data_IF_744287551384
#
_entry.id   IF_744287551384
#
_cell.length_a   1.000
_cell.length_b   1.000
_cell.length_c   1.000
_cell.angle_alpha   90.00
_cell.angle_beta   90.00
_cell.angle_gamma   90.00
#
_symmetry.space_group_name_H-M   'P 1'
#
loop_
_entity.id
_entity.type
_entity.pdbx_description
1 polymer ?
#
# COMPACT_ATOMS: atom_id res chain seq x y z
N UNK A 1 -22.84 -5.91 -12.38
CA UNK A 1 -22.80 -7.32 -11.41
C UNK A 1 -21.36 -6.76 -10.74
N UNK A 2 -21.21 -6.37 -9.43
CA UNK A 2 -20.23 -6.17 -9.18
C UNK A 2 -19.49 -7.56 -8.57
N UNK A 3 -18.24 -7.83 -9.49
CA UNK A 3 -17.41 -8.91 -9.27
C UNK A 3 -16.77 -9.15 -8.29
N UNK A 4 -16.66 -9.91 -6.92
CA UNK A 4 -16.58 -9.62 -5.71
C UNK A 4 -14.65 -10.13 -5.80
N UNK A 5 -14.35 -9.88 -6.87
CA UNK A 5 -12.46 -9.62 -6.31
C UNK A 5 -11.68 -8.71 -5.08
N UNK A 6 -11.28 -9.41 -4.50
CA UNK A 6 -10.23 -8.92 -3.45
C UNK A 6 -8.71 -8.52 -4.10
N UNK A 7 -8.62 -7.51 -3.34
CA UNK A 7 -7.47 -7.13 -3.76
C UNK A 7 -6.30 -8.36 -4.19
N UNK A 8 -5.93 -8.85 -2.95
CA UNK A 8 -5.27 -10.33 -3.96
C UNK A 8 -5.92 -10.20 -5.54
N UNK A 9 -6.59 -10.89 -5.78
CA UNK A 9 -7.40 -11.58 -6.81
C UNK A 9 -7.04 -10.77 -7.72
N UNK A 10 -6.77 -9.04 -7.60
CA UNK A 10 -6.67 -8.76 -8.50
C UNK A 10 -5.16 -8.24 -8.87
N UNK A 11 -4.33 -8.41 -7.97
CA UNK A 11 -3.07 -7.93 -7.84
C UNK A 11 -2.25 -8.97 -8.39
N UNK A 12 -2.80 -10.54 -8.37
CA UNK A 12 -2.28 -11.84 -8.67
C UNK A 12 -2.36 -11.65 -10.41
N UNK A 13 -3.77 -10.98 -10.80
CA UNK A 13 -3.57 -10.99 -12.36
C UNK A 13 -3.04 -9.91 -13.06
N UNK A 14 -2.67 -8.97 -12.14
CA UNK A 14 -2.08 -7.66 -12.56
C UNK A 14 -0.57 -8.04 -12.52
N UNK A 15 -0.39 -8.75 -12.11
CA UNK A 15 1.27 -9.06 -12.02
C UNK A 15 1.99 -8.00 -10.64
N UNK A 16 0.98 -7.15 -9.56
CA UNK A 16 1.72 -6.36 -8.74
C UNK A 16 1.36 -6.33 -7.71
N UNK A 17 1.77 -6.05 -6.54
CA UNK A 17 1.80 -5.98 -4.98
C UNK A 17 0.27 -5.87 -4.59
N UNK A 18 -0.25 -6.74 -3.72
CA UNK A 18 -1.78 -6.46 -3.32
C UNK A 18 -1.64 -4.76 -2.69
N UNK A 19 -1.02 -4.33 -1.80
CA UNK A 19 -1.05 -2.98 -1.10
C UNK A 19 -0.75 -2.36 -2.53
N UNK A 20 0.46 -2.48 -3.33
CA UNK A 20 0.02 -1.52 -4.30
C UNK A 20 -0.86 -0.93 -5.04
N UNK A 21 -1.98 -2.06 -5.71
CA UNK A 21 -3.20 -2.33 -6.26
C UNK A 21 -4.17 -1.46 -5.10
N UNK A 22 -4.17 -1.79 -3.86
CA UNK A 22 -5.07 -1.20 -2.76
C UNK A 22 -4.95 0.32 -2.99
N UNK A 23 -3.75 0.89 -2.87
CA UNK A 23 -3.28 2.32 -2.61
C UNK A 23 -3.65 3.03 -4.22
N UNK A 24 -3.86 2.01 -5.09
CA UNK A 24 -3.83 3.06 -6.81
C UNK A 24 -5.55 2.80 -6.66
N UNK A 25 -6.03 2.15 -6.22
CA UNK A 25 -8.13 2.18 -6.07
C UNK A 25 -8.36 3.21 -4.99
N UNK A 26 -7.52 3.90 -4.21
CA UNK A 26 -7.30 5.20 -3.35
C UNK A 26 -6.90 6.58 -3.86
N UNK A 27 -6.21 6.16 -5.46
CA UNK A 27 -5.52 6.91 -6.10
C UNK A 27 -4.37 7.62 -5.89
N UNK A 28 -3.43 6.79 -5.27
CA UNK A 28 -1.96 7.06 -4.43
C UNK A 28 -0.97 6.29 -5.28
N UNK A 29 -1.35 5.62 -6.69
CA UNK A 29 -0.33 5.14 -7.57
C UNK A 29 -1.16 5.65 -8.99
N UNK A 30 -0.24 5.47 -10.17
CA UNK A 30 -0.87 5.82 -11.14
C UNK A 30 -0.53 4.45 -11.71
N UNK A 31 -1.53 4.16 -13.01
CA UNK A 31 -1.95 2.94 -13.57
C UNK A 31 -1.30 3.35 -14.52
N UNK A 32 -0.60 1.95 -15.03
CA UNK A 32 -0.35 2.48 -16.69
C UNK A 32 -0.94 1.70 -17.16
N UNK A 33 -1.36 2.14 -18.55
CA UNK A 33 -1.99 1.25 -19.54
C UNK A 33 -2.52 0.05 -19.72
N UNK A 34 -1.24 -0.91 -19.49
CA UNK A 34 -1.46 -2.41 -19.36
C UNK A 34 -2.60 -2.72 -18.08
N UNK A 35 -2.26 -1.75 -16.93
CA UNK A 35 -3.10 -1.96 -15.93
C UNK A 35 -4.27 -1.83 -15.89
N UNK A 36 -4.79 -0.50 -16.91
CA UNK A 36 -5.99 -0.06 -17.29
C UNK A 36 -6.72 -1.57 -17.85
N UNK A 37 -5.90 -2.28 -18.94
CA UNK A 37 -6.54 -2.42 -19.65
C UNK A 37 -6.71 -4.12 -19.02
N UNK A 38 -5.81 -4.42 -18.26
CA UNK A 38 -6.29 -5.67 -16.86
C UNK A 38 -7.37 -5.58 -16.18
N UNK A 39 -7.35 -4.02 -15.67
CA UNK A 39 -8.30 -4.10 -14.80
C UNK A 39 -9.70 -4.32 -15.47
N UNK A 40 -9.93 -3.32 -17.06
CA UNK A 40 -11.31 -3.64 -17.50
C UNK A 40 -11.76 -4.67 -17.64
N UNK A 41 -10.42 -5.64 -18.03
CA UNK A 41 -10.95 -7.36 -18.29
C UNK A 41 -11.66 -7.81 -16.31
N UNK A 42 -10.65 -7.69 -15.51
CA UNK A 42 -11.29 -8.46 -14.62
C UNK A 42 -12.62 -7.62 -14.05
N UNK A 43 -12.79 -6.82 -13.48
CA UNK A 43 -13.72 -6.00 -13.26
C UNK A 43 -14.97 -5.90 -13.92
N UNK A 44 -14.72 -6.19 -15.48
CA UNK A 44 -16.16 -5.99 -16.83
C UNK A 44 -16.68 -4.69 -16.50
N UNK A 45 -15.25 -3.99 -16.77
CA UNK A 45 -15.72 -2.67 -16.95
C UNK A 45 -16.40 -2.23 -18.46
N UNK A 46 -17.33 -1.09 -18.45
CA UNK A 46 -17.88 -0.75 -20.13
C UNK A 46 -16.47 -0.19 -20.80
N UNK A 47 -16.28 -0.37 -21.73
CA UNK A 47 -14.80 0.52 -22.29
C UNK A 47 -15.36 2.10 -22.36
N UNK A 48 -16.53 2.09 -22.65
CA UNK A 48 -16.84 3.61 -22.58
C UNK A 48 -16.88 4.46 -21.25
N UNK A 49 -16.73 3.59 -20.39
CA UNK A 49 -16.56 4.17 -19.19
C UNK A 49 -15.43 4.55 -18.68
N UNK A 50 -14.53 4.13 -19.16
CA UNK A 50 -12.71 4.02 -19.12
C UNK A 50 -12.65 4.77 -20.03
N UNK A 51 -13.39 5.23 -20.94
CA UNK A 51 -12.90 6.80 -22.41
C UNK A 51 -13.35 7.65 -21.36
N UNK A 52 -14.80 7.81 -20.86
CA UNK A 52 -14.98 8.80 -19.84
C UNK A 52 -14.29 9.18 -18.98
N UNK A 53 -13.41 8.26 -18.22
CA UNK A 53 -12.41 9.00 -16.93
C UNK A 53 -10.68 8.63 -17.23
N UNK A 54 -11.04 8.65 -18.77
CA UNK A 54 -8.70 8.31 -19.09
C UNK A 54 -8.45 9.21 -18.93
N UNK A 55 -8.98 11.11 -18.79
CA UNK A 55 -7.78 11.82 -18.49
C UNK A 55 -7.71 11.94 -17.16
N UNK A 56 -8.53 11.22 -16.09
CA UNK A 56 -8.32 11.07 -14.59
C UNK A 56 -7.03 9.89 -14.66
N UNK A 57 -7.14 9.21 -15.21
CA UNK A 57 -6.83 7.69 -15.37
C UNK A 57 -5.22 7.69 -15.58
N UNK A 58 -4.71 8.25 -16.80
CA UNK A 58 -3.81 9.07 -17.45
C UNK A 58 -2.85 10.53 -16.19
N UNK A 59 -3.54 10.75 -15.33
CA UNK A 59 -2.86 11.67 -14.63
C UNK A 59 -2.11 10.90 -13.35
N UNK A 60 -1.03 11.98 -12.94
CA UNK A 60 -0.44 11.49 -11.89
C UNK A 60 -1.07 12.02 -10.97
N UNK A 61 -1.19 10.76 -9.78
CA UNK A 61 -1.52 11.05 -9.10
C UNK A 61 -1.67 12.21 -7.39
N UNK A 62 -2.31 13.04 -6.99
CA UNK A 62 -2.61 13.67 -5.66
C UNK A 62 -2.15 13.56 -4.76
N UNK A 63 -1.00 12.69 -4.62
CA UNK A 63 -0.71 11.29 -2.96
C UNK A 63 -1.32 11.83 -2.18
N UNK A 64 -1.99 11.13 -1.18
CA UNK A 64 -2.05 11.35 0.22
C UNK A 64 -3.28 12.78 0.28
N UNK A 65 -3.90 13.25 -1.05
CA UNK A 65 -4.69 13.81 -0.62
C UNK A 65 -5.88 14.05 0.04
N UNK A 66 -6.41 12.58 0.03
CA UNK A 66 -7.68 12.46 1.05
C UNK A 66 -6.99 12.37 2.98
N UNK A 67 -5.90 12.20 2.71
CA UNK A 67 -4.99 12.27 4.18
C UNK A 67 -5.31 13.40 5.30
N UNK A 68 -6.22 12.95 6.35
CA UNK A 68 -6.27 14.33 7.30
C UNK A 68 -5.25 13.90 8.64
N UNK A 69 -4.80 14.89 9.28
CA UNK A 69 -3.85 14.39 10.39
C UNK A 69 -4.18 15.36 11.52
N UNK A 70 -4.44 14.83 12.65
CA UNK A 70 -4.33 13.35 12.80
C UNK A 70 -4.98 12.31 12.14
N UNK A 71 -5.00 11.27 12.27
CA UNK A 71 -5.98 10.59 11.12
C UNK A 71 -6.67 10.34 12.72
N UNK A 72 -8.53 10.00 11.64
CA UNK A 72 -9.29 9.74 12.89
C UNK A 72 -10.00 8.37 12.57
N UNK A 73 -9.41 7.63 11.81
CA UNK A 73 -9.62 5.71 11.48
C UNK A 73 -9.10 5.38 12.52
N UNK A 74 -9.11 4.68 13.62
CA UNK A 74 -8.51 4.06 14.50
C UNK A 74 -7.27 3.09 13.81
N UNK A 75 -7.55 2.27 13.10
CA UNK A 75 -7.04 1.07 12.28
C UNK A 75 -5.12 1.91 11.78
N UNK A 76 -5.72 3.11 10.92
CA UNK A 76 -4.34 4.10 10.27
C UNK A 76 -3.75 4.67 11.84
N UNK A 77 -4.61 5.23 12.91
CA UNK A 77 -4.17 5.71 13.99
C UNK A 77 -3.19 5.25 14.60
N UNK A 78 -3.11 3.92 14.48
CA UNK A 78 -2.21 3.17 15.41
C UNK A 78 -0.74 3.12 14.29
N UNK A 79 -0.88 2.47 12.86
CA UNK A 79 0.49 2.78 12.45
C UNK A 79 0.93 4.61 12.28
N UNK A 80 -0.04 5.83 12.41
CA UNK A 80 0.57 6.85 12.76
C UNK A 80 0.90 6.65 14.71
N UNK A 81 1.02 6.12 15.49
CA UNK A 81 0.75 6.37 16.83
C UNK A 81 2.69 5.60 16.68
N UNK A 82 2.36 4.43 16.08
CA UNK A 82 4.18 3.67 15.83
C UNK A 82 5.24 4.39 15.83
N UNK A 83 4.75 5.51 14.71
CA UNK A 83 5.42 6.48 14.08
C UNK A 83 6.01 7.55 15.31
N UNK A 84 5.38 8.33 15.87
CA UNK A 84 5.23 8.96 17.32
C UNK A 84 6.21 8.03 18.12
N UNK A 85 5.97 6.97 18.42
CA UNK A 85 6.45 6.34 19.82
C UNK A 85 7.75 6.04 19.39
N UNK A 86 7.79 5.42 17.94
CA UNK A 86 9.44 4.91 17.93
C UNK A 86 10.30 5.37 16.81
N UNK A 87 9.32 6.48 16.45
CA UNK A 87 9.96 7.48 15.03
C UNK A 87 11.91 7.72 15.16
N UNK A 88 11.96 8.42 16.18
CA UNK A 88 13.31 8.55 16.73
C UNK A 88 14.61 7.30 16.89
N UNK A 89 14.11 6.37 17.84
CA UNK A 89 14.44 4.83 17.34
C UNK A 89 14.79 4.58 16.15
N UNK A 90 14.00 4.51 15.40
CA UNK A 90 13.99 4.31 13.77
C UNK A 90 15.29 4.72 13.17
N UNK A 91 15.11 5.82 13.55
CA UNK A 91 16.10 7.17 12.82
C UNK A 91 17.63 7.25 13.43
N UNK A 92 17.37 6.53 14.61
CA UNK A 92 19.07 6.68 15.55
C UNK A 92 19.52 4.65 14.93
N UNK A 93 18.92 4.11 14.97
CA UNK A 93 19.46 2.41 14.39
C UNK A 93 19.69 2.86 13.02
N UNK A 94 18.62 3.23 12.26
CA UNK A 94 19.05 3.56 10.93
C UNK A 94 20.82 4.30 10.45
N UNK A 95 20.93 5.12 11.27
CA UNK A 95 21.86 5.77 11.58
C UNK A 95 23.10 5.34 11.86
N UNK A 96 22.83 4.41 12.78
CA UNK A 96 24.28 3.42 13.41
C UNK A 96 24.91 2.09 12.33
N UNK A 97 23.25 1.49 11.69
CA UNK A 97 23.57 0.43 10.54
C UNK A 97 23.95 0.99 9.37
N UNK A 98 23.55 2.07 8.55
CA UNK A 98 23.29 2.48 7.41
C UNK A 98 24.31 3.71 7.24
N UNK A 99 24.14 4.80 8.22
CA UNK A 99 25.36 5.85 8.36
C UNK A 99 24.09 6.58 8.40
N UNK A 100 24.75 8.10 7.25
CA UNK A 100 23.77 9.21 7.08
C UNK A 100 22.79 8.99 6.24
N UNK A 101 21.36 8.95 6.24
CA UNK A 101 20.42 9.01 5.09
C UNK A 101 19.12 8.46 5.25
N UNK A 102 18.60 8.25 4.33
CA UNK A 102 16.92 7.99 4.76
C UNK A 102 16.37 6.51 3.93
N UNK A 103 15.52 5.87 4.80
CA UNK A 103 14.50 4.32 4.06
C UNK A 103 13.95 5.36 2.95
N UNK A 104 14.09 4.89 1.57
CA UNK A 104 12.64 5.44 0.37
C UNK A 104 11.55 5.25 0.50
N UNK A 105 10.37 5.91 0.75
CA UNK A 105 9.32 5.84 0.24
C UNK A 105 8.98 5.93 -1.28
N UNK A 106 9.27 6.20 -1.69
CA UNK A 106 9.30 5.86 -3.51
C UNK A 106 9.64 4.58 -4.32
N UNK A 107 11.15 3.80 -3.64
CA UNK A 107 11.49 2.73 -4.56
C UNK A 107 10.92 1.92 -3.04
N UNK A 108 10.08 1.91 -2.73
CA UNK A 108 9.09 1.07 -1.99
C UNK A 108 7.97 0.17 -2.10
N UNK A 109 8.02 -0.86 -1.35
CA UNK A 109 6.64 -1.91 -1.27
C UNK A 109 6.86 -2.61 -0.07
N UNK A 110 5.11 -2.82 -0.05
CA UNK A 110 5.23 -3.47 1.19
C UNK A 110 4.15 -4.66 1.49
N UNK A 111 4.15 -5.62 2.08
CA UNK A 111 3.22 -6.57 2.51
C UNK A 111 2.50 -6.23 3.53
N UNK A 112 1.10 -7.17 4.09
CA UNK A 112 0.71 -7.20 4.87
C UNK A 112 0.11 -8.66 4.82
N UNK A 113 0.58 -9.68 6.10
CA UNK A 113 0.21 -11.02 6.53
C UNK A 113 -0.37 -11.48 7.81
N UNK A 114 -1.29 -12.19 7.64
CA UNK A 114 -1.61 -12.79 9.25
C UNK A 114 -0.52 -13.85 9.90
N UNK A 115 -0.25 -13.33 10.58
CA UNK A 115 0.35 -14.45 11.54
C UNK A 115 -0.41 -15.12 12.67
N UNK A 116 -0.94 -16.08 13.22
CA UNK A 116 -1.23 -17.51 14.15
C UNK A 116 -0.66 -17.53 15.14
N UNK A 117 -0.45 -17.37 16.69
CA UNK A 117 0.25 -18.09 17.77
C UNK A 117 -0.34 -18.62 18.52
N UNK A 118 -0.18 -18.98 19.91
CA UNK A 118 -0.72 -19.47 20.73
C UNK A 118 -1.55 -18.66 21.30
N UNK A 119 -0.63 -17.14 21.04
CA UNK A 119 -1.45 -15.90 21.83
C UNK A 119 -2.50 -14.84 21.49
N UNK A 120 -2.40 -15.18 20.38
CA UNK A 120 -3.40 -14.56 19.29
C UNK A 120 -2.99 -14.69 17.82
N UNK A 121 -3.73 -13.84 16.84
CA UNK A 121 -3.83 -13.37 15.66
C UNK A 121 -2.92 -11.81 15.31
N UNK A 122 -1.80 -12.23 14.72
CA UNK A 122 -1.58 -10.72 14.91
C UNK A 122 -1.30 -10.28 12.77
N UNK A 123 -1.09 -8.94 12.89
CA UNK A 123 -0.54 -8.29 11.56
C UNK A 123 -0.02 -8.18 11.28
N UNK A 124 1.38 -9.08 10.54
CA UNK A 124 2.79 -8.25 10.26
C UNK A 124 2.62 -7.10 8.90
N UNK A 125 3.20 -6.36 9.00
CA UNK A 125 3.26 -5.44 7.77
C UNK A 125 5.12 -5.53 8.08
N UNK A 126 5.59 -6.25 6.71
CA UNK A 126 6.49 -5.88 6.07
C UNK A 126 6.68 -5.25 4.78
N UNK A 127 7.78 -4.44 4.91
CA UNK A 127 8.77 -3.32 3.50
C UNK A 127 9.14 -4.56 2.88
N UNK A 128 8.99 -5.00 1.64
CA UNK A 128 10.24 -5.13 0.28
C UNK A 128 11.06 -4.50 -0.25
N UNK A 129 12.02 -4.43 0.58
CA UNK A 129 12.72 -3.38 -0.41
C UNK A 129 14.10 -4.53 -0.65
N UNK A 130 14.62 -4.74 -2.23
CA UNK A 130 16.11 -5.54 -2.59
C UNK A 130 16.81 -5.52 -1.52
N UNK A 131 16.98 -4.89 -0.22
CA UNK A 131 17.44 -5.47 1.59
C UNK A 131 17.59 -4.19 2.02
N UNK A 132 17.41 -3.87 2.89
CA UNK A 132 16.81 -4.68 4.70
C UNK A 132 15.39 -4.45 4.45
N UNK A 133 14.60 -5.77 5.22
CA UNK A 133 12.95 -5.80 5.26
C UNK A 133 12.73 -5.20 6.20
N UNK A 134 12.14 -4.01 6.82
CA UNK A 134 11.50 -3.54 7.98
C UNK A 134 10.32 -4.56 8.24
N UNK A 135 10.23 -4.93 9.63
CA UNK A 135 8.64 -5.90 9.97
C UNK A 135 8.52 -5.37 11.24
N UNK A 136 6.78 -5.20 11.13
CA UNK A 136 6.13 -4.10 12.32
C UNK A 136 5.15 -5.35 12.60
N UNK A 137 4.76 -5.77 13.73
CA UNK A 137 3.95 -6.78 13.89
C UNK A 137 2.84 -6.44 15.08
N UNK A 138 1.78 -6.20 14.55
CA UNK A 138 0.75 -5.85 15.40
C UNK A 138 -0.24 -6.53 15.87
N UNK A 139 -0.97 -6.52 17.39
CA UNK A 139 -1.53 -7.71 17.74
C UNK A 139 -3.38 -7.16 16.92
N UNK A 140 -4.01 -8.05 16.74
CA UNK A 140 -5.08 -7.71 16.02
C UNK A 140 -6.17 -7.89 17.36
#
# INVERSE_FOLDING_TARGET
>A
MLTCSSFADIAEKLGRSETWVAAAFYGNMPFAQEDIDGLVKILEIDPLAVEAISPAVNYFPDRASKFESPPRDPTIYRLYEIVLVYGYAFKSIIAEKFGDGIMSAICFTSKIDKEVDEEGTWVKVSSLLHRPIVTIVIKY
#
